data_IF_779397469460
#
_entry.id   IF_779397469460
#
_cell.length_a   1.000
_cell.length_b   1.000
_cell.length_c   1.000
_cell.angle_alpha   90.00
_cell.angle_beta   90.00
_cell.angle_gamma   90.00
#
_symmetry.space_group_name_H-M   'P 1'
#
loop_
_entity.id
_entity.type
_entity.pdbx_description
1 polymer ?
#
# COMPACT_ATOMS: atom_id res chain seq x y z
N UNK A 1 -17.48 -77.26 -10.97
CA UNK A 1 -16.05 -77.06 -11.93
C UNK A 1 -16.04 -76.20 -12.95
N UNK A 2 -15.10 -74.93 -13.17
CA UNK A 2 -14.52 -74.06 -14.80
C UNK A 2 -13.81 -75.09 -15.54
N UNK A 3 -13.88 -74.35 -16.66
CA UNK A 3 -14.30 -72.96 -17.28
C UNK A 3 -15.18 -73.12 -18.31
N UNK A 4 -15.48 -71.92 -19.03
CA UNK A 4 -15.68 -71.29 -20.78
C UNK A 4 -15.02 -70.19 -20.44
N UNK A 5 -14.07 -70.36 -21.82
CA UNK A 5 -13.54 -69.76 -22.41
C UNK A 5 -14.10 -68.45 -23.32
N UNK A 6 -13.61 -67.18 -23.58
CA UNK A 6 -14.45 -66.75 -24.39
C UNK A 6 -13.81 -64.96 -24.55
N UNK A 7 -13.08 -65.05 -25.71
CA UNK A 7 -11.91 -63.91 -26.01
C UNK A 7 -13.31 -62.60 -25.83
N UNK A 8 -12.75 -61.49 -25.59
CA UNK A 8 -13.25 -60.03 -26.02
C UNK A 8 -11.91 -59.13 -25.84
N UNK A 9 -11.93 -58.50 -27.00
CA UNK A 9 -10.91 -57.36 -27.91
C UNK A 9 -11.25 -56.35 -27.00
N UNK A 10 -9.86 -55.89 -26.74
CA UNK A 10 -9.93 -54.44 -26.10
C UNK A 10 -8.74 -53.55 -26.87
N UNK A 11 -9.37 -53.21 -28.14
CA UNK A 11 -8.69 -51.87 -28.96
C UNK A 11 -8.12 -50.49 -27.96
N UNK A 12 -6.75 -50.97 -27.67
CA UNK A 12 -6.16 -49.45 -27.44
C UNK A 12 -6.08 -48.54 -28.20
N UNK A 13 -6.98 -47.22 -28.29
CA UNK A 13 -7.16 -46.22 -29.13
C UNK A 13 -6.16 -45.32 -28.40
N UNK A 14 -4.95 -45.02 -28.87
CA UNK A 14 -4.03 -43.96 -28.48
C UNK A 14 -4.59 -43.07 -29.37
N UNK A 15 -5.27 -41.99 -28.71
CA UNK A 15 -5.39 -40.66 -29.24
C UNK A 15 -3.59 -39.67 -29.14
N UNK A 16 -3.34 -39.05 -30.30
CA UNK A 16 -2.26 -38.79 -30.32
C UNK A 16 -2.75 -37.04 -30.30
N UNK A 17 -2.66 -36.15 -29.36
CA UNK A 17 -2.85 -34.77 -29.29
C UNK A 17 -1.46 -34.34 -29.60
N UNK A 18 -1.59 -33.38 -30.71
CA UNK A 18 -0.45 -32.61 -31.52
C UNK A 18 -0.59 -31.21 -30.69
N UNK A 19 0.33 -31.11 -30.08
CA UNK A 19 0.35 -29.50 -29.23
C UNK A 19 0.98 -28.92 -30.52
N UNK A 20 -0.14 -27.39 -30.68
CA UNK A 20 0.39 -26.33 -31.91
C UNK A 20 1.84 -25.65 -31.36
N UNK A 21 2.87 -25.71 -30.90
CA UNK A 21 3.75 -24.79 -31.07
C UNK A 21 3.58 -23.25 -32.07
N UNK A 22 3.22 -22.76 -31.22
CA UNK A 22 2.98 -21.28 -31.65
C UNK A 22 4.25 -20.61 -31.37
N UNK A 23 5.32 -20.85 -32.52
CA UNK A 23 6.68 -20.10 -32.23
C UNK A 23 6.36 -18.36 -32.80
N UNK A 24 6.30 -18.06 -31.79
CA UNK A 24 7.07 -16.52 -32.08
C UNK A 24 7.94 -15.92 -32.23
N UNK A 25 8.64 -16.05 -33.08
CA UNK A 25 9.91 -15.55 -33.16
C UNK A 25 10.51 -13.82 -33.18
N UNK A 26 10.63 -13.36 -32.25
CA UNK A 26 11.09 -12.78 -32.09
C UNK A 26 12.50 -12.09 -31.73
N UNK A 27 13.25 -12.00 -32.83
CA UNK A 27 15.06 -11.98 -32.98
C UNK A 27 14.82 -9.80 -32.74
N UNK A 28 15.16 -9.57 -31.16
CA UNK A 28 15.41 -8.30 -30.92
C UNK A 28 17.17 -8.35 -30.55
N UNK A 29 17.75 -7.90 -31.19
CA UNK A 29 19.46 -8.03 -30.70
C UNK A 29 19.44 -6.18 -30.69
N UNK A 30 19.03 -6.26 -29.46
CA UNK A 30 19.50 -4.71 -28.72
C UNK A 30 20.46 -4.87 -27.69
N UNK A 31 21.48 -4.48 -27.47
CA UNK A 31 22.34 -4.21 -26.44
C UNK A 31 22.18 -2.85 -26.17
N UNK A 32 21.15 -3.14 -24.97
CA UNK A 32 20.96 -1.81 -24.19
C UNK A 32 20.50 -3.20 -22.96
N UNK A 33 21.29 -2.45 -21.96
CA UNK A 33 21.10 -3.10 -20.14
C UNK A 33 20.00 -2.05 -19.54
N UNK A 34 18.47 -2.98 -19.95
CA UNK A 34 17.43 -2.28 -19.19
C UNK A 34 17.01 -3.51 -18.69
N UNK A 35 17.20 -3.27 -17.13
CA UNK A 35 16.56 -3.95 -15.94
C UNK A 35 15.00 -4.78 -16.83
N UNK A 36 14.46 -5.10 -17.13
CA UNK A 36 13.43 -5.48 -17.78
C UNK A 36 12.66 -5.91 -16.85
N UNK A 37 11.32 -4.89 -16.05
CA UNK A 37 10.26 -5.25 -15.28
C UNK A 37 9.41 -5.65 -16.65
N UNK A 38 9.37 -6.71 -15.83
CA UNK A 38 8.24 -7.52 -16.18
C UNK A 38 6.79 -7.01 -16.39
N UNK A 39 6.25 -6.11 -17.44
CA UNK A 39 5.21 -5.39 -17.30
C UNK A 39 3.86 -6.61 -17.09
N UNK A 40 3.40 -6.63 -15.78
CA UNK A 40 2.29 -7.57 -15.29
C UNK A 40 1.40 -6.88 -14.96
N UNK A 41 0.18 -6.97 -16.44
CA UNK A 41 -1.10 -6.22 -15.94
C UNK A 41 -2.25 -6.86 -15.79
N UNK A 42 -3.37 -6.81 -15.27
CA UNK A 42 -4.86 -7.65 -15.19
C UNK A 42 -5.88 -7.34 -14.33
N UNK A 43 -6.87 -7.76 -14.65
CA UNK A 43 -8.28 -6.93 -13.78
C UNK A 43 -7.97 -8.16 -12.14
N UNK A 44 -8.37 -7.11 -11.15
CA UNK A 44 -8.56 -7.42 -10.26
C UNK A 44 -9.62 -6.82 -9.34
N UNK A 45 -10.68 -7.40 -8.48
CA UNK A 45 -11.57 -6.35 -7.62
C UNK A 45 -10.88 -6.40 -6.19
N UNK A 46 -10.82 -5.05 -6.69
CA UNK A 46 -9.99 -4.17 -5.10
C UNK A 46 -11.34 -3.65 -4.50
N UNK A 47 -10.51 -3.86 -3.03
CA UNK A 47 -11.10 -3.68 -2.03
C UNK A 47 -10.51 -2.55 -1.02
N UNK A 48 -11.94 -1.44 -0.20
CA UNK A 48 -10.50 -0.17 0.26
C UNK A 48 -10.47 -1.06 1.95
N UNK A 49 -9.10 -0.50 2.01
CA UNK A 49 -8.22 -0.88 3.19
C UNK A 49 -8.01 0.35 4.20
N UNK A 50 -8.29 0.20 5.46
CA UNK A 50 -8.48 1.79 6.25
C UNK A 50 -7.18 1.42 7.00
N UNK A 51 -6.76 0.44 6.97
CA UNK A 51 -5.45 0.52 7.89
C UNK A 51 -4.11 0.73 7.56
N UNK A 52 -3.31 0.97 8.04
CA UNK A 52 -1.48 1.17 7.18
C UNK A 52 -0.89 -0.11 8.16
N UNK A 53 -0.45 -0.98 7.43
CA UNK A 53 0.76 -2.09 7.68
C UNK A 53 1.85 -2.21 6.49
N UNK A 54 2.61 -2.85 6.58
CA UNK A 54 3.64 -3.29 6.04
C UNK A 54 4.11 -4.65 6.45
N UNK A 55 4.36 -5.62 5.18
CA UNK A 55 4.86 -6.79 5.41
C UNK A 55 6.34 -7.05 5.25
N UNK A 56 6.78 -6.35 4.91
CA UNK A 56 8.41 -6.17 4.78
C UNK A 56 8.45 -4.49 5.40
N UNK A 57 8.31 -3.70 6.08
CA UNK A 57 8.92 -3.66 6.78
C UNK A 57 8.49 -1.93 6.49
N UNK A 58 8.17 -1.40 6.17
CA UNK A 58 8.37 0.13 4.77
C UNK A 58 7.36 0.70 6.19
N UNK A 59 8.43 1.88 6.81
CA UNK A 59 7.82 2.77 7.62
C UNK A 59 6.47 4.16 7.03
N UNK A 60 5.47 3.93 7.60
CA UNK A 60 3.93 4.95 7.51
C UNK A 60 4.78 6.04 7.21
N UNK A 61 5.47 6.65 8.62
CA UNK A 61 5.81 8.18 8.86
C UNK A 61 6.72 8.80 7.57
N UNK A 62 6.80 7.58 6.37
CA UNK A 62 8.14 8.18 6.04
C UNK A 62 7.55 7.98 3.91
N UNK A 63 6.28 7.98 3.99
CA UNK A 63 5.55 7.33 2.34
C UNK A 63 3.69 7.89 2.89
N UNK A 64 3.01 8.24 1.68
CA UNK A 64 2.11 8.29 1.33
C UNK A 64 1.25 7.21 2.09
N UNK A 65 0.33 7.49 3.46
CA UNK A 65 -0.59 6.23 3.64
C UNK A 65 -1.90 5.99 2.84
N UNK A 66 -2.04 7.06 1.94
CA UNK A 66 -3.19 7.00 1.23
C UNK A 66 -3.34 6.05 -0.48
N UNK A 67 -1.79 5.58 -0.46
CA UNK A 67 -1.41 5.66 -1.71
C UNK A 67 -0.81 3.51 -1.63
N UNK A 68 -1.17 3.15 -0.70
CA UNK A 68 -0.86 1.82 -0.94
C UNK A 68 -1.93 0.76 -0.96
N UNK A 69 -0.87 -0.41 -2.08
CA UNK A 69 -1.51 -1.86 -2.01
C UNK A 69 -1.09 -2.68 -1.21
N UNK A 70 -1.97 -3.49 -1.13
CA UNK A 70 -1.90 -4.90 -0.21
C UNK A 70 -2.74 -5.78 -0.79
N UNK A 71 -1.07 -6.93 -1.24
CA UNK A 71 -1.32 -7.75 -2.85
C UNK A 71 -1.71 -9.27 -2.17
N UNK A 72 -2.19 -9.86 -2.48
CA UNK A 72 -2.10 -11.32 -2.00
C UNK A 72 -0.96 -12.05 -2.12
N UNK A 73 -0.29 -11.73 -3.07
CA UNK A 73 1.03 -12.52 -3.22
C UNK A 73 2.44 -11.67 -3.12
N UNK A 74 3.42 -12.07 -2.01
CA UNK A 74 4.75 -11.90 -1.56
C UNK A 74 4.80 -10.14 -2.53
N UNK A 75 5.48 -9.60 -1.44
CA UNK A 75 5.78 -8.18 -2.16
C UNK A 75 7.28 -8.74 -2.81
N UNK A 76 7.73 -7.42 -4.11
CA UNK A 76 8.53 -7.92 -4.74
C UNK A 76 9.54 -7.13 -5.01
N UNK A 77 11.12 -7.55 -5.35
CA UNK A 77 12.31 -6.56 -5.40
C UNK A 77 12.36 -5.40 -6.48
N UNK A 78 11.27 -5.51 -7.18
CA UNK A 78 11.31 -4.68 -8.54
C UNK A 78 10.39 -3.91 -9.03
N UNK A 79 9.08 -4.94 -8.45
CA UNK A 79 7.87 -4.64 -8.75
C UNK A 79 6.96 -3.98 -7.60
N UNK A 80 7.46 -3.01 -6.73
CA UNK A 80 7.24 -2.15 -5.73
C UNK A 80 5.67 -0.50 -6.24
N UNK A 81 5.65 -0.83 -7.21
CA UNK A 81 5.42 0.71 -7.87
C UNK A 81 3.65 -0.34 -9.07
N UNK A 82 2.46 -0.21 -8.66
CA UNK A 82 1.26 -0.45 -9.71
C UNK A 82 1.06 0.92 -10.39
N UNK A 83 0.55 0.91 -11.20
CA UNK A 83 -0.78 1.90 -11.39
C UNK A 83 -2.69 0.98 -11.40
N UNK A 84 -3.19 1.36 -10.69
CA UNK A 84 -4.28 0.91 -10.72
C UNK A 84 -5.85 1.88 -11.43
N UNK A 85 -6.05 1.50 -12.22
CA UNK A 85 -7.34 2.08 -13.24
C UNK A 85 -8.48 1.67 -13.04
N UNK A 86 -9.74 2.78 -12.69
CA UNK A 86 -11.13 2.50 -12.64
C UNK A 86 -11.68 3.51 -13.90
N UNK A 87 -12.07 3.08 -14.85
CA UNK A 87 -12.72 3.86 -15.92
C UNK A 87 -11.58 4.31 -16.47
N UNK A 88 -11.81 6.28 -15.98
CA UNK A 88 -10.81 7.22 -16.52
C UNK A 88 -9.83 7.70 -15.46
N UNK A 89 -10.02 7.21 -14.90
CA UNK A 89 -8.92 7.25 -13.32
C UNK A 89 -8.13 6.61 -12.94
N UNK A 90 -6.86 6.60 -12.69
CA UNK A 90 -5.58 5.76 -12.08
C UNK A 90 -4.80 6.67 -11.14
N UNK A 91 -4.38 5.90 -10.23
CA UNK A 91 -3.36 6.76 -9.10
C UNK A 91 -2.43 5.40 -9.25
N UNK A 92 -1.09 6.16 -8.88
CA UNK A 92 -0.19 5.21 -8.53
C UNK A 92 -0.20 4.36 -6.93
N UNK A 93 0.37 3.20 -6.73
CA UNK A 93 0.40 2.62 -5.27
C UNK A 93 2.01 1.94 -5.19
N UNK A 94 1.74 2.32 -3.87
CA UNK A 94 3.39 1.41 -3.30
C UNK A 94 2.40 0.11 -3.15
N UNK A 95 3.21 -0.70 -3.63
CA UNK A 95 2.42 -2.26 -3.18
C UNK A 95 3.59 -3.01 -2.60
N UNK A 96 3.70 -2.48 -1.05
CA UNK A 96 4.37 -3.20 0.16
C UNK A 96 3.66 -3.83 1.53
N UNK A 97 2.80 -4.64 0.99
CA UNK A 97 2.08 -5.43 1.93
C UNK A 97 1.41 -6.46 1.23
N UNK A 98 1.12 -7.55 1.96
CA UNK A 98 0.25 -8.95 1.62
C UNK A 98 -0.71 -9.33 2.38
N UNK A 99 -1.74 -8.96 1.00
CA UNK A 99 -3.57 -9.45 2.38
C UNK A 99 -3.28 -11.54 2.20
N UNK A 100 -4.37 -11.56 3.21
CA UNK A 100 -4.51 -12.67 3.59
C UNK A 100 -5.65 -12.85 2.06
N UNK A 101 -5.14 -13.21 0.56
CA UNK A 101 -6.02 -13.23 -0.27
C UNK A 101 -6.53 -12.37 -1.39
N UNK A 102 -6.69 -10.89 -0.87
CA UNK A 102 -7.59 -10.60 -1.37
C UNK A 102 -6.79 -8.93 -2.08
N UNK A 103 -7.05 -8.50 -2.97
CA UNK A 103 -6.29 -7.34 -3.53
C UNK A 103 -6.76 -5.94 -2.94
N UNK A 104 -6.67 -5.27 -1.83
CA UNK A 104 -6.88 -4.19 -0.85
C UNK A 104 -6.10 -3.33 -1.42
N UNK A 105 -5.99 -1.71 -1.04
CA UNK A 105 -5.87 -0.45 -1.57
C UNK A 105 -6.32 0.37 -0.34
N UNK A 106 -5.23 1.36 0.14
CA UNK A 106 -5.89 2.30 1.09
C UNK A 106 -7.10 2.99 0.69
N UNK A 107 -7.95 2.78 1.86
CA UNK A 107 -9.39 3.76 1.92
C UNK A 107 -9.50 4.78 0.57
N UNK A 108 -8.77 5.57 1.05
CA UNK A 108 -8.55 6.90 -0.36
C UNK A 108 -8.13 7.14 -1.37
N UNK A 109 -7.36 5.60 -1.79
CA UNK A 109 -7.50 5.30 -3.12
C UNK A 109 -8.28 4.54 -3.82
N UNK A 110 -9.20 3.74 -3.24
CA UNK A 110 -10.21 2.71 -3.61
C UNK A 110 -11.29 3.80 -3.79
N UNK A 111 -11.31 4.72 -2.89
CA UNK A 111 -12.76 5.95 -2.48
C UNK A 111 -12.96 6.85 -3.87
N UNK A 112 -11.64 7.49 -4.01
CA UNK A 112 -10.96 8.40 -4.96
C UNK A 112 -10.92 7.52 -6.87
N UNK A 113 -10.50 6.55 -6.73
CA UNK A 113 -10.80 5.95 -7.75
C UNK A 113 -12.55 5.28 -8.06
N UNK A 114 -12.96 5.05 -6.90
CA UNK A 114 -14.63 4.86 -7.72
C UNK A 114 -15.34 6.06 -7.47
N UNK A 115 -15.11 6.67 -6.81
CA UNK A 115 -15.94 8.28 -6.75
C UNK A 115 -15.36 9.53 -6.88
N UNK A 116 -14.32 9.75 -7.38
CA UNK A 116 -13.23 11.14 -7.30
C UNK A 116 -13.24 12.14 -6.94
N UNK A 117 -13.70 11.45 -5.48
CA UNK A 117 -13.00 12.52 -4.00
C UNK A 117 -12.24 11.62 -3.20
N UNK A 118 -11.82 11.68 -2.20
CA UNK A 118 -11.13 11.45 -1.28
C UNK A 118 -12.09 10.74 -0.09
N UNK A 119 -11.29 9.99 0.63
CA UNK A 119 -12.09 9.26 1.20
C UNK A 119 -12.93 9.92 2.77
N UNK A 120 -11.66 10.96 2.74
CA UNK A 120 -12.02 11.96 4.06
C UNK A 120 -12.91 13.05 3.55
N UNK A 121 -13.09 13.63 2.56
CA UNK A 121 -14.20 14.49 1.73
C UNK A 121 -15.17 14.05 1.49
N UNK A 122 -15.16 12.60 0.98
CA UNK A 122 -17.12 11.93 0.41
C UNK A 122 -16.61 10.33 0.75
N UNK A 123 -16.86 10.06 2.32
CA UNK A 123 -16.65 8.62 2.23
C UNK A 123 -17.82 7.96 1.30
N UNK A 124 -17.45 6.86 1.07
CA UNK A 124 -18.33 6.16 0.87
C UNK A 124 -18.31 4.76 1.09
N UNK A 125 -19.17 4.00 1.16
CA UNK A 125 -19.17 2.15 1.64
C UNK A 125 -19.36 1.50 0.88
N UNK A 126 -18.66 0.54 0.64
CA UNK A 126 -18.74 -0.14 -0.53
C UNK A 126 -17.68 -1.81 -0.21
N UNK A 127 -17.58 -2.43 -1.67
CA UNK A 127 -16.88 -3.84 -1.72
C UNK A 127 -16.05 -3.77 -2.98
N UNK A 128 -15.97 -5.08 -2.93
CA UNK A 128 -14.70 -5.24 -4.34
C UNK A 128 -15.71 -4.49 -5.75
N UNK A 129 -14.20 -4.03 -6.48
CA UNK A 129 -14.78 -3.07 -7.58
C UNK A 129 -13.95 -3.83 -8.60
N UNK A 130 -14.32 -4.21 -9.39
CA UNK A 130 -13.10 -4.45 -10.65
C UNK A 130 -12.36 -3.03 -11.40
N UNK A 131 -11.53 -3.39 -11.37
CA UNK A 131 -10.23 -2.35 -11.92
C UNK A 131 -9.30 -3.30 -12.59
N UNK A 132 -8.37 -2.61 -13.15
CA UNK A 132 -7.33 -2.52 -14.33
C UNK A 132 -5.91 -2.38 -13.43
N UNK A 133 -5.15 -3.19 -12.60
CA UNK A 133 -3.62 -3.11 -12.79
C UNK A 133 -2.82 -3.12 -13.84
N UNK A 134 -1.38 -2.56 -13.08
CA UNK A 134 -0.53 -2.92 -14.05
C UNK A 134 0.88 -2.78 -13.42
N UNK A 135 1.89 -3.55 -13.06
CA UNK A 135 3.22 -3.08 -12.91
C UNK A 135 3.95 -2.07 -13.37
N UNK A 136 4.28 -1.17 -12.36
CA UNK A 136 4.99 0.05 -13.38
C UNK A 136 6.36 0.29 -12.56
N UNK A 137 7.37 0.88 -13.63
CA UNK A 137 8.29 1.19 -12.84
C UNK A 137 8.76 1.96 -11.67
N UNK A 138 9.04 1.58 -10.41
CA UNK A 138 9.07 2.05 -9.97
C UNK A 138 9.42 3.56 -9.06
N UNK A 139 10.25 4.16 -10.26
CA UNK A 139 10.10 5.89 -10.22
C UNK A 139 8.76 6.20 -10.50
N UNK A 140 7.64 5.77 -10.66
CA UNK A 140 6.41 6.60 -10.41
C UNK A 140 5.89 6.76 -9.15
N UNK A 141 6.28 5.82 -8.16
CA UNK A 141 5.73 5.94 -6.94
C UNK A 141 6.99 6.91 -6.14
N UNK A 142 7.92 7.40 -6.83
CA UNK A 142 8.74 8.58 -6.10
C UNK A 142 8.41 9.65 -5.25
N UNK A 143 7.08 9.91 -5.79
CA UNK A 143 6.44 11.08 -5.29
C UNK A 143 5.43 10.88 -3.86
N UNK A 144 5.57 9.06 -3.74
CA UNK A 144 4.66 8.84 -2.36
C UNK A 144 5.97 8.10 -1.30
N UNK A 145 6.82 8.75 -1.55
CA UNK A 145 8.16 8.32 -0.51
C UNK A 145 8.92 9.59 -0.14
N UNK A 146 8.38 9.54 1.31
CA UNK A 146 9.40 11.08 1.94
C UNK A 146 10.55 10.96 2.68
N UNK A 147 11.53 10.31 1.85
CA UNK A 147 12.97 10.55 1.98
C UNK A 147 13.97 11.09 1.08
N UNK A 148 15.28 11.52 1.82
CA UNK A 148 16.31 11.76 0.39
C UNK A 148 16.43 11.14 -0.97
N UNK A 149 16.01 11.52 -1.64
CA UNK A 149 16.28 10.63 -2.94
C UNK A 149 15.29 9.72 -3.40
N UNK A 150 14.13 9.64 -2.79
CA UNK A 150 12.58 8.76 -2.70
C UNK A 150 13.23 7.10 -2.65
N UNK A 151 14.19 6.89 -1.52
CA UNK A 151 14.62 5.76 -1.24
C UNK A 151 13.53 5.13 -0.14
N UNK A 152 13.24 3.44 -1.07
CA UNK A 152 12.59 3.06 0.08
C UNK A 152 12.96 3.04 1.75
N UNK A 153 12.17 3.23 2.81
CA UNK A 153 12.25 3.22 4.04
C UNK A 153 12.14 2.01 5.00
N UNK A 154 12.94 1.68 4.94
CA UNK A 154 12.26 -0.10 5.43
C UNK A 154 13.05 0.04 7.38
N UNK A 155 12.57 -0.50 8.06
CA UNK A 155 12.96 -0.96 9.81
C UNK A 155 13.89 -1.65 9.77
N UNK A 156 15.03 -1.16 9.98
CA UNK A 156 16.50 -2.21 10.24
C UNK A 156 16.11 -3.55 10.71
N UNK A 157 15.03 -3.19 12.10
CA UNK A 157 14.78 -3.93 13.31
C UNK A 157 13.80 -5.51 12.23
N UNK A 158 12.69 -4.93 11.05
CA UNK A 158 11.76 -5.39 10.95
C UNK A 158 11.81 -6.07 9.15
N UNK A 159 12.59 -5.53 8.31
CA UNK A 159 12.72 -5.31 7.08
C UNK A 159 13.83 -6.42 6.58
N UNK A 160 14.72 -7.18 7.67
CA UNK A 160 16.05 -7.63 7.27
C UNK A 160 15.70 -8.76 5.94
N UNK A 161 15.07 -9.66 6.53
CA UNK A 161 14.55 -10.99 5.52
C UNK A 161 14.15 -10.50 3.82
N UNK A 162 13.55 -9.60 4.44
CA UNK A 162 13.44 -8.99 2.45
C UNK A 162 14.27 -8.41 2.34
N UNK A 163 15.01 -7.07 2.85
CA UNK A 163 15.92 -6.52 2.04
C UNK A 163 17.11 -7.54 1.64
N UNK A 164 17.75 -8.41 2.04
CA UNK A 164 18.98 -9.62 1.99
C UNK A 164 18.24 -10.13 0.75
N UNK A 165 16.61 -10.67 0.67
CA UNK A 165 16.41 -11.46 -0.26
C UNK A 165 16.40 -10.62 -1.89
N UNK A 166 16.45 -9.43 -1.82
CA UNK A 166 16.71 -8.66 -2.72
C UNK A 166 18.50 -8.06 -3.01
N UNK A 167 18.92 -7.98 -1.87
CA UNK A 167 20.45 -8.26 -2.00
C UNK A 167 21.38 -9.23 -2.72
N UNK A 168 20.44 -10.36 -2.68
CA UNK A 168 21.37 -11.71 -3.22
C UNK A 168 21.14 -12.12 -3.87
N UNK A 169 20.04 -10.94 -4.71
CA UNK A 169 19.62 -11.27 -6.52
C UNK A 169 20.85 -10.82 -7.16
N UNK A 170 21.54 -12.08 -8.21
CA UNK A 170 22.40 -11.91 -9.27
C UNK A 170 22.87 -10.42 -10.06
N UNK A 171 21.37 -10.01 -10.47
CA UNK A 171 21.10 -8.60 -10.98
C UNK A 171 20.57 -7.73 -10.07
N UNK A 172 21.22 -6.64 -10.08
CA UNK A 172 20.33 -5.53 -9.02
C UNK A 172 18.89 -5.41 -9.79
N UNK A 173 18.51 -5.42 -8.21
CA UNK A 173 17.11 -4.93 -7.90
C UNK A 173 16.91 -3.51 -7.72
N UNK A 174 15.99 -3.05 -7.89
CA UNK A 174 14.93 -1.91 -7.32
C UNK A 174 15.51 -1.35 -5.85
N UNK A 175 14.88 -2.32 -5.05
CA UNK A 175 14.95 -2.00 -3.56
C UNK A 175 16.39 -2.31 -3.39
N UNK A 176 17.30 -3.07 -4.05
CA UNK A 176 18.82 -3.24 -3.42
C UNK A 176 19.35 -1.83 -3.45
N UNK A 177 19.52 -1.31 -5.05
CA UNK A 177 19.67 0.11 -5.32
C UNK A 177 19.22 1.56 -4.46
N UNK A 178 17.90 0.90 -4.00
CA UNK A 178 16.94 2.20 -3.48
C UNK A 178 15.93 2.49 -1.82
N UNK A 179 17.03 1.52 -1.14
CA UNK A 179 16.98 1.36 -0.04
C UNK A 179 16.96 2.73 1.03
N UNK A 180 16.93 2.98 2.33
CA UNK A 180 17.10 3.55 3.57
C UNK A 180 16.85 2.87 5.08
N UNK A 181 17.82 2.29 5.85
CA UNK A 181 17.01 1.83 6.44
C UNK A 181 17.08 2.92 7.86
N UNK A 182 16.53 2.51 8.39
CA UNK A 182 15.84 3.26 10.10
C UNK A 182 16.02 2.86 11.23
N UNK A 183 16.22 3.28 12.74
CA UNK A 183 15.80 2.30 13.77
C UNK A 183 14.52 2.68 14.14
N UNK A 184 13.33 2.58 13.66
CA UNK A 184 12.17 2.74 13.88
C UNK A 184 11.97 1.36 14.14
N UNK A 185 11.06 0.93 15.09
CA UNK A 185 10.67 -0.64 15.64
C UNK A 185 9.83 -0.99 14.53
N UNK A 186 8.25 0.19 14.97
CA UNK A 186 7.24 -0.47 14.13
C UNK A 186 6.78 0.32 12.50
N UNK A 187 6.26 -0.52 11.76
CA UNK A 187 5.71 0.09 10.38
C UNK A 187 4.55 1.44 10.55
N UNK A 188 3.93 1.67 11.91
CA UNK A 188 3.30 2.66 11.77
C UNK A 188 3.74 3.94 12.86
N UNK A 189 5.30 3.83 12.93
CA UNK A 189 5.97 4.90 13.74
C UNK A 189 5.58 5.09 15.07
N UNK A 190 5.59 3.76 16.09
CA UNK A 190 5.30 4.55 17.42
C UNK A 190 6.35 4.26 17.96
N UNK A 191 7.22 2.88 17.70
CA UNK A 191 8.20 2.74 18.32
C UNK A 191 9.30 2.89 17.94
N UNK A 192 10.56 2.85 18.79
CA UNK A 192 12.13 3.09 18.63
C UNK A 192 12.82 4.53 17.75
N UNK A 193 13.67 5.00 17.03
CA UNK A 193 14.06 6.06 17.13
C UNK A 193 14.60 6.63 15.52
N UNK A 194 14.09 7.54 15.29
CA UNK A 194 14.06 7.97 14.21
C UNK A 194 15.90 8.79 13.38
N UNK A 195 16.20 7.83 13.31
CA UNK A 195 17.67 7.60 12.85
C UNK A 195 17.90 6.73 12.02
N UNK A 196 18.69 6.92 10.74
CA UNK A 196 19.37 6.11 10.11
C UNK A 196 20.31 4.76 10.24
N UNK A 197 20.04 4.11 9.86
CA UNK A 197 21.13 2.65 9.85
C UNK A 197 22.45 2.28 8.53
N UNK A 198 23.13 2.15 9.09
CA UNK A 198 23.95 1.57 7.79
C UNK A 198 23.98 0.00 7.71
N UNK A 199 24.14 -0.83 6.39
CA UNK A 199 23.94 -1.94 6.62
C UNK A 199 25.66 -2.14 5.57
N UNK A 200 26.49 -3.49 5.99
CA UNK A 200 27.78 -3.30 5.50
C UNK A 200 26.95 -4.81 4.73
N UNK A 201 26.55 -5.03 3.77
CA UNK A 201 26.70 -6.28 2.89
C UNK A 201 27.47 -6.70 2.34
N UNK A 202 28.01 -7.94 1.76
CA UNK A 202 27.36 -9.27 2.57
C UNK A 202 27.67 -9.82 3.91
N UNK A 203 28.91 -8.58 4.75
CA UNK A 203 29.55 -8.63 5.63
C UNK A 203 28.51 -9.23 6.98
N UNK A 204 27.14 -8.43 7.30
CA UNK A 204 26.68 -8.58 8.53
C UNK A 204 25.18 -8.98 7.31
N UNK A 205 24.42 -9.07 8.74
CA UNK A 205 23.21 -9.70 8.38
C UNK A 205 22.10 -8.50 9.48
N UNK A 206 22.63 -7.70 9.91
CA UNK A 206 21.95 -6.51 10.57
C UNK A 206 22.86 -5.39 10.76
N UNK A 207 21.66 -4.19 10.14
CA UNK A 207 22.18 -2.95 10.38
C UNK A 207 23.18 -2.37 11.54
N UNK A 208 23.72 -1.64 11.42
CA UNK A 208 24.25 -0.66 12.22
C UNK A 208 23.69 0.47 13.01
N UNK A 209 22.80 0.82 14.08
CA UNK A 209 21.64 2.10 14.14
C UNK A 209 22.78 2.87 15.20
N UNK A 210 22.73 4.17 15.44
CA UNK A 210 23.49 4.73 16.76
C UNK A 210 22.86 4.12 18.03
N UNK A 211 21.65 3.72 17.82
CA UNK A 211 21.16 3.31 19.13
C UNK A 211 20.77 1.51 19.00
N UNK A 212 20.46 1.34 20.59
CA UNK A 212 20.78 -0.73 20.00
C UNK A 212 19.23 -0.37 18.91
N UNK A 213 19.11 -1.33 18.24
CA UNK A 213 18.30 -1.66 17.42
C UNK A 213 17.46 -2.46 18.34
N UNK A 214 15.52 -2.10 18.05
CA UNK A 214 14.78 -2.88 18.13
C UNK A 214 14.06 -2.69 19.43
N UNK A 215 14.98 -1.64 19.68
CA UNK A 215 14.26 -0.83 21.61
C UNK A 215 12.90 -0.44 20.87
N UNK A 216 11.65 -0.74 22.03
CA UNK A 216 10.63 0.20 21.87
C UNK A 216 10.73 0.79 22.91
N UNK A 217 11.07 1.98 22.52
CA UNK A 217 11.37 3.43 23.23
C UNK A 217 10.26 4.01 22.18
N UNK A 218 9.32 5.18 22.83
CA UNK A 218 8.15 5.55 22.63
C UNK A 218 8.64 6.53 21.63
N UNK A 219 8.22 6.69 19.98
CA UNK A 219 8.58 7.33 18.81
C UNK A 219 7.47 8.58 19.10
N UNK A 220 7.96 9.58 18.98
CA UNK A 220 7.55 11.09 19.02
C UNK A 220 7.59 11.73 17.61
N UNK A 221 5.66 12.21 17.22
CA UNK A 221 5.93 13.30 16.16
C UNK A 221 6.01 12.78 14.79
N UNK A 222 6.07 11.33 14.73
CA UNK A 222 5.79 10.48 13.59
C UNK A 222 4.50 10.06 13.43
N UNK A 223 3.23 10.59 13.53
CA UNK A 223 2.10 9.98 13.62
C UNK A 223 1.58 9.90 12.47
N UNK A 224 1.36 8.12 12.22
CA UNK A 224 0.42 7.63 10.79
C UNK A 224 -0.44 7.60 11.61
N UNK A 225 -1.89 7.91 10.18
CA UNK A 225 -3.14 7.99 10.31
C UNK A 225 -3.86 7.43 9.07
N UNK A 226 -4.33 6.67 10.20
CA UNK A 226 -6.00 5.97 9.08
C UNK A 226 -6.64 6.59 8.65
N UNK A 227 -7.27 5.83 7.38
CA UNK A 227 -9.17 6.71 7.30
C UNK A 227 -10.39 5.56 8.03
N UNK A 228 -10.63 6.05 8.73
CA UNK A 228 -11.86 4.91 8.81
C UNK A 228 -12.97 4.43 8.02
N UNK A 229 -12.86 3.15 7.43
CA UNK A 229 -13.84 2.79 6.81
C UNK A 229 -15.65 2.26 7.31
N UNK A 230 -16.35 3.06 7.32
CA UNK A 230 -16.84 3.72 6.06
C UNK A 230 -16.96 5.16 6.40
N UNK A 231 -16.46 5.81 7.72
CA UNK A 231 -16.84 7.18 7.82
C UNK A 231 -15.95 8.45 6.99
N UNK A 232 -14.77 7.27 6.70
CA UNK A 232 -13.94 8.56 6.54
C UNK A 232 -13.14 9.52 7.37
N UNK A 233 -13.14 9.15 8.72
CA UNK A 233 -12.78 9.82 9.99
C UNK A 233 -11.57 9.56 9.76
N UNK A 234 -10.39 10.28 10.05
CA UNK A 234 -9.14 10.52 9.96
C UNK A 234 -8.51 10.18 11.33
N UNK A 235 -7.67 8.92 11.72
CA UNK A 235 -7.60 8.70 13.02
C UNK A 235 -6.02 8.33 12.88
N UNK A 236 -5.62 8.01 14.29
CA UNK A 236 -3.96 7.57 14.56
C UNK A 236 -4.11 6.27 14.57
N UNK A 237 -2.85 5.83 13.69
CA UNK A 237 -2.67 4.28 13.84
C UNK A 237 -2.73 3.50 14.63
N UNK A 238 -1.90 4.44 15.92
CA UNK A 238 -1.77 3.84 17.48
C UNK A 238 -2.78 3.40 18.19
N UNK A 239 -3.84 4.17 18.35
CA UNK A 239 -4.84 4.19 19.28
C UNK A 239 -6.24 4.38 18.88
N UNK A 240 -6.70 4.75 17.42
CA UNK A 240 -7.58 5.06 17.16
C UNK A 240 -8.12 6.12 17.51
N UNK A 241 -7.72 7.51 17.62
CA UNK A 241 -7.87 8.95 18.59
C UNK A 241 -8.25 9.69 17.17
N UNK A 242 -9.46 10.75 17.05
CA UNK A 242 -9.33 11.19 15.69
C UNK A 242 -8.18 12.52 15.97
N UNK A 243 -7.51 12.80 14.55
CA UNK A 243 -6.15 13.37 14.30
C UNK A 243 -6.34 14.84 14.60
N UNK A 244 -7.57 15.22 15.45
CA UNK A 244 -7.44 16.49 16.22
C UNK A 244 -7.47 17.06 17.64
N UNK A 245 -6.87 15.56 18.35
CA UNK A 245 -6.72 15.50 19.45
C UNK A 245 -5.54 15.69 20.17
N UNK A 246 -4.73 15.28 18.89
CA UNK A 246 -3.24 15.15 19.50
C UNK A 246 -2.36 16.05 18.81
N UNK A 247 -2.66 17.06 19.30
CA UNK A 247 -1.88 18.52 18.56
C UNK A 247 -2.42 19.88 17.31
N UNK A 248 -3.15 20.29 17.88
CA UNK A 248 -3.91 21.93 17.33
C UNK A 248 -2.77 22.49 18.39
N UNK A 249 -1.53 23.38 18.36
CA UNK A 249 -1.06 23.99 18.38
C UNK A 249 -1.89 25.20 17.55
N UNK A 250 -2.07 26.23 17.75
CA UNK A 250 -2.97 26.98 16.94
C UNK A 250 -3.86 27.29 15.78
N UNK A 251 -5.23 26.61 16.11
CA UNK A 251 -6.28 27.19 15.90
C UNK A 251 -7.11 27.73 17.29
N UNK A 252 -7.40 29.08 16.43
CA UNK A 252 -8.14 29.90 17.09
C UNK A 252 -9.22 29.38 16.85
N UNK A 253 -9.97 28.87 18.33
CA UNK A 253 -11.66 28.71 18.38
C UNK A 253 -11.75 29.93 17.96
N UNK A 254 -13.02 29.98 17.10
CA UNK A 254 -13.86 31.50 16.67
C UNK A 254 -14.77 30.94 18.18
N UNK A 255 -14.44 31.96 19.21
CA UNK A 255 -15.24 31.87 20.28
C UNK A 255 -16.95 32.29 20.03
N UNK A 256 -17.35 31.11 20.60
CA UNK A 256 -18.96 31.34 20.89
C UNK A 256 -19.64 32.88 21.28
N UNK A 257 -19.86 33.82 20.52
CA UNK A 257 -20.67 34.49 21.08
C UNK A 257 -21.41 35.36 19.80
N UNK A 258 -21.85 34.37 19.18
CA UNK A 258 -22.65 34.90 18.25
C UNK A 258 -24.57 34.98 18.90
N UNK A 259 -24.19 36.27 19.20
CA UNK A 259 -25.57 36.11 20.19
C UNK A 259 -27.02 36.01 19.31
N UNK A 260 -27.80 35.13 20.05
CA UNK A 260 -28.88 34.87 19.63
C UNK A 260 -29.99 35.95 19.62
N UNK A 261 -30.61 36.69 19.41
CA UNK A 261 -31.24 37.57 18.98
C UNK A 261 -32.57 37.11 18.35
N UNK A 262 -33.50 36.46 19.58
CA UNK A 262 -35.12 36.53 19.23
C UNK A 262 -35.36 37.15 20.40
N UNK A 263 -35.86 37.91 20.49
CA UNK A 263 -37.25 38.18 21.49
C UNK A 263 -38.29 39.74 21.02
N UNK A 264 -39.43 39.50 20.27
CA UNK A 264 -40.18 39.65 20.29
C UNK A 264 -40.83 41.80 20.34
N UNK A 265 -40.83 41.87 18.86
CA UNK A 265 -41.82 42.82 19.07
C UNK A 265 -43.22 42.44 18.97
N UNK A 266 -44.25 42.48 20.48
CA UNK A 266 -45.58 41.92 20.58
C UNK A 266 -46.15 43.34 20.38
N UNK A 267 -47.31 43.18 19.48
CA UNK A 267 -48.79 44.04 19.62
C UNK A 267 -49.01 44.69 20.50
N UNK A 268 -49.66 45.95 20.93
CA UNK A 268 -51.27 46.83 21.02
C UNK A 268 -51.27 47.75 20.85
N UNK A 269 -52.49 48.68 20.98
CA UNK A 269 -52.85 49.92 20.42
C UNK A 269 -53.12 50.23 18.71
N UNK A 270 -54.49 49.72 18.23
CA UNK A 270 -55.72 50.10 18.72
C UNK A 270 -56.72 51.54 18.74
N UNK A 271 -56.46 51.77 17.90
CA UNK A 271 -58.07 52.96 17.93
C UNK A 271 -57.81 54.50 18.16
N UNK A 272 -58.29 55.42 17.10
CA UNK A 272 -58.81 56.46 17.35
C UNK A 272 -58.35 57.65 17.20
N UNK A 273 -58.35 58.79 16.61
CA UNK A 273 -59.47 59.57 16.16
C UNK A 273 -59.10 60.43 14.63
#
# INVERSE_FOLDING_TARGET
>A
MLPRLSLLFHSLFVSLSIARDSNSNSNSNSTTNNNQYAATSGTVWATPHDSYSSSIGVLGCKIDTNRVAYWPNSVDCDNICISLTYQDRSVYLLRIDQSQGAHDVSYDAWNYLYTGYSATDKPTAGGPIEMTFENVDASKCKHLIDTKGSKLPLSAANSMNFLTSCLDRKDSTWVADNYVLYNILDSICTLGHDEKCELDYPAANQAECPHTMGVPDVLKGQTVYNIRYPSGEKVSAADGKPADEDGASGVKQPSGKALALVVLFSACLVFGI
#
